data_IF_153543815218
#
_entry.id   IF_153543815218
#
_cell.length_a   1.000
_cell.length_b   1.000
_cell.length_c   1.000
_cell.angle_alpha   90.00
_cell.angle_beta   90.00
_cell.angle_gamma   90.00
#
_symmetry.space_group_name_H-M   'P 1'
#
loop_
_entity.id
_entity.type
_entity.pdbx_description
1 polymer ?
#
# COMPACT_ATOMS: atom_id res chain seq x y z
N UNK A 1 26.72 21.29 12.72
CA UNK A 1 25.29 21.06 11.99
C UNK A 1 25.32 20.43 10.67
N UNK A 2 24.86 19.49 10.52
CA UNK A 2 24.62 18.63 9.30
C UNK A 2 23.68 19.39 8.32
N UNK A 3 23.53 20.13 7.06
CA UNK A 3 22.26 20.44 6.64
C UNK A 3 20.98 19.26 6.65
N UNK A 4 20.11 19.78 6.62
CA UNK A 4 19.07 19.09 6.67
C UNK A 4 18.68 18.48 5.34
N UNK A 5 18.55 17.21 5.53
CA UNK A 5 18.93 15.84 4.20
C UNK A 5 17.60 16.27 3.54
N UNK A 6 17.58 17.03 2.76
CA UNK A 6 16.23 17.32 1.48
C UNK A 6 16.21 16.15 1.36
N UNK A 7 14.34 15.84 1.41
CA UNK A 7 13.64 14.94 0.78
C UNK A 7 12.98 14.81 -0.10
N UNK A 8 13.00 14.15 -1.50
CA UNK A 8 12.89 15.00 -2.92
C UNK A 8 11.86 13.40 -3.11
N UNK A 9 10.52 14.43 -3.69
CA UNK A 9 9.24 13.02 -3.97
C UNK A 9 8.86 13.48 -5.27
N UNK A 10 9.18 12.11 -6.17
CA UNK A 10 8.55 12.37 -7.65
C UNK A 10 7.78 11.06 -8.46
N UNK A 11 7.12 11.17 -9.05
CA UNK A 11 6.11 10.01 -9.90
C UNK A 11 7.48 9.99 -11.48
N UNK A 12 7.24 8.62 -11.59
CA UNK A 12 7.32 7.71 -13.35
C UNK A 12 6.22 7.06 -13.55
N UNK A 13 6.19 7.67 -14.88
CA UNK A 13 4.80 6.86 -15.40
C UNK A 13 5.45 4.98 -16.07
N UNK A 14 4.40 4.40 -16.03
CA UNK A 14 5.37 2.93 -16.07
C UNK A 14 5.90 2.68 -17.26
N UNK A 15 5.50 3.22 -18.27
CA UNK A 15 6.35 3.31 -19.37
C UNK A 15 7.64 3.54 -19.29
N UNK A 16 8.09 4.91 -18.51
CA UNK A 16 9.52 5.66 -18.30
C UNK A 16 10.37 5.31 -17.14
N UNK A 17 9.79 3.91 -16.74
CA UNK A 17 10.38 3.27 -15.34
C UNK A 17 11.73 2.54 -15.82
N UNK A 18 12.75 3.24 -15.52
CA UNK A 18 13.90 2.85 -16.12
C UNK A 18 14.35 1.48 -15.10
N UNK A 19 15.59 0.69 -15.73
CA UNK A 19 15.70 -0.94 -15.14
C UNK A 19 16.68 -0.94 -13.97
N UNK A 20 17.21 0.59 -13.54
CA UNK A 20 18.14 1.47 -12.91
C UNK A 20 16.95 1.33 -11.25
N UNK A 21 16.24 2.06 -11.71
CA UNK A 21 15.04 2.17 -10.78
C UNK A 21 14.11 1.17 -10.32
N UNK A 22 14.08 -0.01 -11.31
CA UNK A 22 13.54 -1.02 -10.77
C UNK A 22 14.76 -2.01 -9.76
N UNK A 23 16.18 -2.19 -10.20
CA UNK A 23 17.16 -2.76 -9.43
C UNK A 23 17.22 -2.27 -8.07
N UNK A 24 17.01 -1.15 -7.57
CA UNK A 24 16.74 -0.10 -6.86
C UNK A 24 15.41 -0.34 -6.02
N UNK A 25 14.24 -0.59 -6.90
CA UNK A 25 13.23 -0.82 -6.65
C UNK A 25 13.22 -2.43 -5.37
N UNK A 26 13.65 -3.69 -6.02
CA UNK A 26 13.56 -4.80 -5.96
C UNK A 26 15.58 -5.16 -4.48
N UNK A 27 15.78 -4.31 -4.56
CA UNK A 27 16.96 -4.21 -3.59
C UNK A 27 16.03 -3.49 -2.53
N UNK A 28 15.62 -2.36 -2.18
CA UNK A 28 15.05 -2.02 -0.84
C UNK A 28 14.15 -2.75 -0.42
N UNK A 29 13.15 -3.32 -1.11
CA UNK A 29 11.72 -4.65 -1.23
C UNK A 29 12.71 -5.49 -0.29
N UNK A 30 13.60 -6.27 -1.09
CA UNK A 30 14.13 -7.26 -0.45
C UNK A 30 14.81 -7.35 0.79
N UNK A 31 14.99 -5.94 1.43
CA UNK A 31 15.98 -5.55 2.36
C UNK A 31 14.93 -5.14 3.86
N UNK A 32 13.89 -4.41 3.14
CA UNK A 32 12.85 -4.06 4.13
C UNK A 32 11.44 -4.25 4.46
N UNK A 33 11.12 -5.15 3.62
CA UNK A 33 9.46 -6.04 3.49
C UNK A 33 9.14 -6.67 4.56
N UNK A 34 9.41 -7.49 4.60
CA UNK A 34 9.45 -8.22 5.98
C UNK A 34 10.55 -10.06 5.88
N UNK A 35 10.59 -11.04 6.58
CA UNK A 35 10.49 -12.30 6.39
C UNK A 35 9.37 -12.99 6.09
N UNK A 36 9.59 -14.62 5.99
CA UNK A 36 8.83 -15.78 5.74
C UNK A 36 8.57 -16.41 7.32
N UNK A 37 7.59 -16.28 7.59
CA UNK A 37 6.72 -17.35 8.66
C UNK A 37 7.08 -18.64 9.42
N UNK A 38 7.93 -18.94 7.98
CA UNK A 38 8.95 -20.60 7.93
C UNK A 38 8.85 -20.98 6.93
N UNK A 39 10.22 -20.96 6.22
CA UNK A 39 11.19 -20.59 7.13
C UNK A 39 11.72 -19.39 7.03
N UNK A 40 12.76 -18.85 7.88
CA UNK A 40 12.71 -17.26 8.36
C UNK A 40 13.83 -16.88 6.86
N UNK A 41 13.72 -16.83 6.08
CA UNK A 41 14.64 -15.75 4.92
C UNK A 41 13.97 -14.91 4.61
N UNK A 42 14.06 -13.63 4.68
CA UNK A 42 13.68 -12.45 3.98
C UNK A 42 12.48 -12.87 2.81
N UNK A 43 11.48 -11.74 2.60
CA UNK A 43 11.08 -11.86 1.33
C UNK A 43 11.74 -11.10 0.30
N UNK A 44 11.74 -11.91 -0.98
CA UNK A 44 12.21 -11.58 -1.72
C UNK A 44 11.98 -10.92 -2.99
N UNK A 45 12.21 -10.10 -4.17
CA UNK A 45 11.44 -9.73 -5.50
C UNK A 45 12.71 -9.50 -6.05
N UNK A 46 12.91 -9.64 -7.13
CA UNK A 46 13.63 -9.39 -8.27
C UNK A 46 13.09 -8.00 -9.05
N UNK A 47 13.87 -7.24 -10.25
CA UNK A 47 13.50 -5.90 -10.64
C UNK A 47 12.74 -6.71 -11.86
N UNK A 48 12.88 -8.17 -12.69
CA UNK A 48 12.26 -8.92 -13.52
C UNK A 48 10.65 -9.00 -12.69
N UNK A 49 10.71 -9.31 -11.78
CA UNK A 49 9.33 -9.74 -11.14
C UNK A 49 8.38 -8.53 -10.83
N UNK A 50 9.28 -7.62 -10.37
CA UNK A 50 8.23 -6.71 -10.07
C UNK A 50 8.06 -5.42 -11.05
N UNK A 51 8.68 -5.86 -12.70
CA UNK A 51 8.26 -5.53 -13.58
C UNK A 51 7.05 -6.36 -14.01
N UNK A 52 6.86 -7.55 -13.70
CA UNK A 52 5.75 -8.32 -13.93
C UNK A 52 4.81 -8.30 -13.00
N UNK A 53 4.71 -8.03 -11.98
CA UNK A 53 3.69 -7.92 -11.52
C UNK A 53 2.93 -6.51 -11.17
N UNK A 54 4.30 -5.82 -11.01
CA UNK A 54 3.44 -4.10 -10.76
C UNK A 54 3.48 -3.48 -11.62
N UNK A 55 4.01 -3.35 -13.09
CA UNK A 55 4.19 -2.79 -13.95
C UNK A 55 3.98 -3.38 -15.33
N UNK A 56 3.10 -4.93 -15.54
CA UNK A 56 2.39 -5.69 -17.00
C UNK A 56 1.57 -4.44 -17.47
N UNK A 57 1.35 -3.23 -17.04
CA UNK A 57 0.80 -2.38 -18.10
C UNK A 57 1.45 -0.90 -17.95
N UNK A 58 2.51 -0.88 -18.72
CA UNK A 58 3.37 0.53 -18.31
C UNK A 58 2.19 1.58 -18.35
N UNK A 59 1.49 1.77 -19.56
CA UNK A 59 0.68 2.76 -19.81
C UNK A 59 -0.35 2.75 -18.52
N UNK A 60 -0.79 2.32 -17.98
CA UNK A 60 -1.63 2.24 -16.47
C UNK A 60 -1.23 2.42 -15.11
N UNK A 61 0.26 2.35 -15.49
CA UNK A 61 0.81 2.26 -14.05
C UNK A 61 1.34 3.80 -13.81
N UNK A 62 1.93 3.76 -12.45
CA UNK A 62 2.69 4.96 -11.70
C UNK A 62 3.64 4.46 -10.92
N UNK A 63 4.94 5.07 -11.02
CA UNK A 63 5.84 4.78 -9.83
C UNK A 63 6.09 5.48 -9.10
N UNK A 64 5.56 5.54 -7.59
CA UNK A 64 6.10 6.95 -6.63
C UNK A 64 7.14 6.39 -5.89
N UNK A 65 8.23 7.58 -6.19
CA UNK A 65 9.81 7.47 -5.35
C UNK A 65 9.89 8.86 -4.63
N UNK A 66 11.13 8.49 -3.75
CA UNK A 66 11.13 9.71 -2.78
C UNK A 66 13.06 9.61 -3.15
N UNK A 67 13.58 10.42 -2.62
CA UNK A 67 15.35 10.62 -2.44
C UNK A 67 15.18 11.04 -1.22
N UNK A 68 16.38 10.68 -0.57
CA UNK A 68 16.97 11.10 1.00
C UNK A 68 18.30 11.57 0.43
N UNK A 69 18.91 12.85 0.64
CA UNK A 69 19.89 13.57 0.41
C UNK A 69 20.41 13.33 -1.02
N UNK A 70 21.86 13.53 -1.17
CA UNK A 70 22.15 14.24 -2.67
C UNK A 70 22.60 12.95 -3.69
N UNK A 71 22.73 11.40 -2.79
CA UNK A 71 22.84 9.98 -3.42
C UNK A 71 21.99 9.87 -4.16
N UNK A 72 21.69 9.94 -5.68
CA UNK A 72 21.13 9.22 -6.29
C UNK A 72 21.28 7.54 -6.38
N UNK A 73 22.16 7.37 -5.21
CA UNK A 73 22.65 5.63 -4.80
C UNK A 73 22.27 4.81 -3.88
N UNK A 74 21.08 5.80 -3.15
CA UNK A 74 20.90 5.50 -1.65
C UNK A 74 19.87 5.39 -1.68
N UNK A 75 19.01 4.68 -2.52
CA UNK A 75 17.76 3.80 -2.36
C UNK A 75 16.46 4.12 -0.93
N UNK A 76 15.91 5.26 -2.13
CA UNK A 76 14.34 5.47 -1.79
C UNK A 76 13.22 4.96 -0.93
N UNK A 77 12.59 5.95 -0.36
CA UNK A 77 12.06 5.56 1.43
C UNK A 77 10.80 5.18 1.09
N UNK A 78 10.17 4.81 0.35
CA UNK A 78 8.70 4.20 0.53
C UNK A 78 8.88 3.78 -1.44
N UNK A 79 7.07 3.33 -1.53
CA UNK A 79 6.84 2.62 -3.36
C UNK A 79 5.49 2.64 -3.19
N UNK A 80 4.67 3.14 -4.51
CA UNK A 80 4.18 2.22 -4.59
C UNK A 80 3.47 2.33 -6.54
N UNK A 81 2.94 1.14 -6.65
CA UNK A 81 2.77 0.77 -7.56
C UNK A 81 1.47 0.70 -7.76
N UNK A 82 0.80 1.82 -8.90
CA UNK A 82 -0.27 2.11 -9.55
C UNK A 82 -1.23 1.18 -10.08
N UNK A 83 -1.72 0.58 -10.49
CA UNK A 83 -2.26 0.11 -11.74
C UNK A 83 -3.73 0.46 -11.75
N UNK A 84 -4.07 1.48 -13.16
CA UNK A 84 -5.65 1.57 -13.39
C UNK A 84 -6.31 0.66 -14.74
N UNK A 85 -7.50 -0.04 -14.33
CA UNK A 85 -8.19 -0.12 -15.80
C UNK A 85 -8.82 1.12 -16.33
N UNK A 86 -8.78 1.15 -17.80
CA UNK A 86 -10.12 2.10 -18.29
C UNK A 86 -11.34 1.77 -17.87
N UNK A 87 -11.61 0.72 -16.95
CA UNK A 87 -12.99 0.60 -16.81
C UNK A 87 -13.29 0.64 -15.09
N UNK A 88 -12.20 0.73 -14.56
CA UNK A 88 -12.30 0.69 -12.91
C UNK A 88 -11.73 1.94 -12.67
N UNK A 89 -12.20 2.85 -11.82
CA UNK A 89 -11.48 4.57 -10.98
C UNK A 89 -10.85 4.38 -9.84
N UNK A 90 -9.81 2.92 -9.83
CA UNK A 90 -9.30 2.36 -8.83
C UNK A 90 -8.04 2.33 -8.75
N UNK A 91 -7.41 3.04 -7.95
CA UNK A 91 -5.80 2.99 -8.02
C UNK A 91 -5.70 2.15 -6.78
N UNK A 92 -5.25 1.21 -7.23
CA UNK A 92 -4.60 -0.15 -6.57
C UNK A 92 -3.20 0.12 -6.27
N UNK A 93 -2.76 0.62 -4.91
CA UNK A 93 -1.54 0.61 -4.00
C UNK A 93 -0.88 -0.96 -4.19
N UNK A 94 0.11 -0.70 -4.86
CA UNK A 94 0.68 -2.35 -4.45
C UNK A 94 2.42 -2.27 -4.08
N UNK A 95 2.62 -2.58 -3.46
CA UNK A 95 4.05 -2.59 -2.93
C UNK A 95 4.87 -1.79 -2.32
N UNK A 96 3.93 -0.96 -1.03
CA UNK A 96 3.81 0.00 -0.26
C UNK A 96 5.03 -0.37 0.40
N UNK A 97 6.58 -0.28 0.43
CA UNK A 97 7.75 -0.78 1.28
C UNK A 97 8.40 0.30 1.24
N UNK A 98 8.35 1.18 2.42
CA UNK A 98 9.64 2.15 3.03
C UNK A 98 10.70 1.74 4.00
N UNK A 99 11.87 2.25 4.14
CA UNK A 99 12.92 2.09 4.64
C UNK A 99 13.24 1.83 6.05
N UNK A 100 13.43 0.73 6.78
CA UNK A 100 13.43 0.99 8.28
C UNK A 100 13.69 1.87 8.69
N UNK A 101 14.78 2.57 8.30
CA UNK A 101 15.51 3.71 9.38
C UNK A 101 15.16 5.15 9.02
N UNK A 102 13.92 5.03 8.05
CA UNK A 102 13.28 6.54 7.93
C UNK A 102 11.87 6.42 8.17
N UNK A 103 11.01 4.99 8.61
CA UNK A 103 9.69 5.21 8.73
C UNK A 103 9.34 5.92 9.94
N UNK A 104 7.58 5.80 10.11
CA UNK A 104 7.17 7.04 10.95
C UNK A 104 7.62 8.51 10.99
N UNK A 105 8.23 9.04 10.03
CA UNK A 105 8.35 9.88 8.88
C UNK A 105 7.39 10.89 8.26
N UNK A 106 6.05 10.06 7.94
CA UNK A 106 5.17 10.68 6.43
C UNK A 106 5.52 10.26 5.57
N UNK A 107 6.55 9.74 5.31
CA UNK A 107 6.96 9.02 3.68
C UNK A 107 5.87 8.26 3.06
N UNK A 108 5.50 7.50 3.10
CA UNK A 108 4.32 6.68 2.65
C UNK A 108 3.33 7.56 2.38
N UNK A 109 3.28 8.36 3.11
CA UNK A 109 1.80 9.10 2.86
C UNK A 109 1.83 10.53 2.02
N UNK A 110 2.92 11.08 2.10
CA UNK A 110 3.73 11.88 1.05
C UNK A 110 3.99 11.49 -0.66
N UNK A 111 4.01 9.55 -0.99
CA UNK A 111 4.04 9.29 -1.95
C UNK A 111 2.62 9.00 -1.97
N UNK A 112 1.95 8.80 -1.46
CA UNK A 112 0.38 8.20 -1.83
C UNK A 112 -0.28 9.72 -2.30
N UNK A 113 0.31 10.69 -1.92
CA UNK A 113 -0.31 11.87 -1.97
C UNK A 113 0.16 12.36 -3.91
N UNK A 114 1.77 11.47 -3.80
CA UNK A 114 1.71 11.96 -6.17
C UNK A 114 0.96 11.27 -6.25
N UNK A 115 -0.39 10.03 -6.46
CA UNK A 115 -0.69 9.13 -6.94
C UNK A 115 -1.87 9.80 -7.24
N UNK A 116 -2.77 9.53 -7.79
CA UNK A 116 -2.51 8.60 -8.99
C UNK A 116 -1.95 9.38 -10.48
N UNK A 117 -1.16 10.50 -9.83
CA UNK A 117 -0.82 11.54 -11.13
C UNK A 117 -1.72 12.43 -11.42
N UNK A 118 -1.08 13.51 -12.36
CA UNK A 118 -1.99 14.52 -12.86
C UNK A 118 -2.83 13.67 -14.02
N UNK A 119 -2.78 13.13 -14.67
CA UNK A 119 -3.54 12.58 -15.65
C UNK A 119 -4.20 11.91 -15.70
N UNK A 120 -4.03 10.80 -14.53
CA UNK A 120 -5.11 9.95 -14.08
C UNK A 120 -6.33 10.23 -13.44
N UNK A 121 -7.23 9.61 -13.37
CA UNK A 121 -8.71 10.01 -13.04
C UNK A 121 -8.86 8.62 -12.48
N UNK A 122 -8.95 8.44 -10.94
CA UNK A 122 -9.72 7.68 -9.78
C UNK A 122 -10.62 8.31 -9.01
N UNK A 123 -11.86 7.62 -8.95
CA UNK A 123 -12.35 8.07 -7.74
C UNK A 123 -12.57 6.28 -6.35
N UNK A 124 -11.22 5.74 -6.05
CA UNK A 124 -11.08 5.17 -5.04
C UNK A 124 -9.41 4.97 -5.01
N UNK A 125 -8.92 4.75 -3.83
CA UNK A 125 -7.95 3.70 -3.55
C UNK A 125 -8.43 2.44 -3.47
N UNK A 126 -7.00 1.61 -3.40
CA UNK A 126 -6.94 0.13 -3.07
C UNK A 126 -5.95 -1.00 -2.53
N UNK A 127 -5.94 -1.10 -1.41
CA UNK A 127 -4.38 -1.50 -0.70
C UNK A 127 -5.00 -3.13 -0.73
N UNK A 128 -4.34 -3.96 -0.51
CA UNK A 128 -4.18 -4.73 0.98
C UNK A 128 -2.58 -5.19 1.52
N UNK A 129 -2.23 -5.43 2.69
CA UNK A 129 -1.28 -5.47 3.02
C UNK A 129 -1.30 -6.01 4.25
N UNK A 130 -0.05 -6.67 5.25
CA UNK A 130 -0.16 -7.27 6.59
C UNK A 130 0.39 -6.00 7.41
N UNK A 131 0.50 -4.65 6.94
CA UNK A 131 1.25 -3.60 7.73
C UNK A 131 0.17 -2.61 8.32
N UNK A 132 -0.25 -1.88 9.35
CA UNK A 132 -0.99 -0.86 9.39
C UNK A 132 -0.92 -0.18 9.17
N UNK A 133 0.63 0.33 8.97
CA UNK A 133 1.40 1.62 8.88
C UNK A 133 0.91 1.93 7.38
N UNK A 134 0.98 0.77 6.48
CA UNK A 134 0.53 1.20 4.98
C UNK A 134 -1.46 1.89 5.14
N UNK A 135 -1.98 0.93 5.75
CA UNK A 135 -3.43 1.21 5.52
C UNK A 135 -3.39 2.69 6.43
N UNK A 136 -2.66 3.03 7.39
CA UNK A 136 -2.94 4.48 8.01
C UNK A 136 -2.28 5.53 6.67
N UNK A 137 -1.48 5.03 6.33
CA UNK A 137 -0.43 5.63 5.28
C UNK A 137 -1.76 6.74 3.84
N UNK A 138 -2.68 5.36 3.74
CA UNK A 138 -4.07 5.48 2.58
C UNK A 138 -4.89 6.30 3.30
N UNK A 139 -5.03 6.12 4.55
CA UNK A 139 -6.45 6.92 5.08
C UNK A 139 -5.92 8.57 5.62
N UNK A 140 -4.88 8.36 6.15
CA UNK A 140 -4.46 9.67 5.97
C UNK A 140 -4.21 10.80 4.90
N UNK A 141 -4.20 10.26 3.62
CA UNK A 141 -4.39 10.73 2.11
C UNK A 141 -5.66 11.06 2.01
N UNK A 142 -6.85 10.30 2.46
CA UNK A 142 -8.04 10.18 1.49
C UNK A 142 -9.20 11.20 2.66
N UNK A 143 -8.50 11.58 3.91
CA UNK A 143 -9.52 11.44 4.92
C UNK A 143 -8.87 13.02 5.70
N UNK A 144 -8.97 14.25 4.74
CA UNK A 144 -8.16 15.21 5.67
C UNK A 144 -9.15 16.05 6.90
N UNK A 145 -10.39 15.34 6.95
CA UNK A 145 -11.74 15.70 7.96
C UNK A 145 -11.92 14.52 9.30
N UNK A 146 -11.81 13.48 8.52
CA UNK A 146 -12.20 12.56 8.94
C UNK A 146 -10.81 11.54 9.91
N UNK A 147 -11.47 11.46 11.32
CA UNK A 147 -10.70 10.75 12.49
C UNK A 147 -10.38 9.14 12.49
N UNK A 148 -11.24 8.29 11.51
CA UNK A 148 -11.66 7.52 11.23
C UNK A 148 -12.10 6.54 10.17
N UNK A 149 -11.53 5.48 9.65
CA UNK A 149 -11.62 4.75 8.75
C UNK A 149 -12.64 5.10 7.90
N UNK A 150 -13.17 4.65 7.07
CA UNK A 150 -14.80 4.93 6.42
C UNK A 150 -15.33 3.48 5.85
N UNK A 151 -15.86 2.79 7.01
CA UNK A 151 -16.00 1.40 6.93
C UNK A 151 -16.94 1.27 6.18
N UNK A 152 -17.78 2.24 5.95
CA UNK A 152 -19.36 1.76 5.24
C UNK A 152 -18.82 2.20 4.00
N UNK A 153 -18.13 2.86 3.47
CA UNK A 153 -17.28 2.64 2.05
C UNK A 153 -16.49 1.57 1.10
N UNK A 154 -16.04 1.07 3.01
CA UNK A 154 -15.61 -0.60 2.45
C UNK A 154 -16.32 -1.50 2.26
N UNK A 155 -17.42 -1.72 3.09
CA UNK A 155 -18.45 -2.38 2.98
C UNK A 155 -19.35 -2.72 1.78
N UNK A 156 -19.66 -1.37 1.20
CA UNK A 156 -20.33 -1.11 0.23
C UNK A 156 -19.85 -1.29 -1.05
N UNK A 157 -18.37 -1.56 -1.36
CA UNK A 157 -18.00 -1.37 -2.53
C UNK A 157 -16.80 -2.47 -2.69
N UNK A 158 -16.35 -2.99 -1.71
CA UNK A 158 -15.42 -4.00 -1.32
C UNK A 158 -15.52 -4.98 -2.57
N UNK A 159 -16.87 -5.84 -2.68
CA UNK A 159 -17.31 -6.54 -3.42
C UNK A 159 -16.59 -6.29 -5.01
N UNK A 160 -17.45 -5.63 -5.53
CA UNK A 160 -17.48 -4.49 -6.69
C UNK A 160 -16.11 -4.48 -7.40
N UNK A 161 -15.18 -3.52 -6.10
CA UNK A 161 -13.81 -3.18 -6.52
C UNK A 161 -12.63 -4.70 -6.85
N UNK A 162 -13.20 -5.29 -5.44
CA UNK A 162 -12.26 -6.65 -5.66
C UNK A 162 -12.02 -7.55 -7.37
N UNK A 163 -13.92 -7.65 -7.94
CA UNK A 163 -14.17 -8.15 -8.37
C UNK A 163 -13.64 -7.59 -10.20
N UNK A 164 -13.23 -5.95 -9.96
CA UNK A 164 -12.96 -5.38 -11.25
C UNK A 164 -10.90 -5.39 -11.17
N UNK A 165 -10.47 -5.78 -9.73
CA UNK A 165 -8.81 -5.89 -10.10
C UNK A 165 -8.57 -6.40 -11.07
N UNK A 166 -7.46 -5.93 -11.60
CA UNK A 166 -6.33 -7.01 -12.44
C UNK A 166 -5.10 -7.24 -11.97
N UNK A 167 -5.13 -6.84 -10.17
CA UNK A 167 -3.42 -7.11 -9.70
C UNK A 167 -3.42 -8.58 -9.61
N UNK A 168 -2.57 -9.30 -10.11
CA UNK A 168 -2.62 -10.80 -10.38
C UNK A 168 -1.95 -11.39 -9.34
N UNK A 169 -2.18 -11.01 -8.22
CA UNK A 169 -2.23 -11.54 -6.59
C UNK A 169 -3.55 -11.54 -5.89
N UNK A 170 -4.26 -10.33 -6.93
CA UNK A 170 -5.37 -10.10 -6.12
C UNK A 170 -7.27 -10.46 -7.09
N UNK A 171 -6.91 -11.11 -7.79
CA UNK A 171 -7.77 -11.77 -8.78
C UNK A 171 -8.55 -12.36 -8.66
N UNK A 172 -8.25 -13.88 -7.75
CA UNK A 172 -8.76 -14.73 -7.48
C UNK A 172 -8.41 -14.95 -6.10
N UNK A 173 -8.48 -13.38 -5.01
CA UNK A 173 -8.52 -13.93 -3.72
C UNK A 173 -9.77 -13.68 -3.26
N UNK A 174 -10.61 -14.13 -1.50
CA UNK A 174 -11.01 -13.98 -0.92
C UNK A 174 -11.19 -13.26 0.13
N UNK A 175 -11.87 -12.21 -0.10
CA UNK A 175 -12.44 -11.40 0.67
C UNK A 175 -12.87 -11.79 1.89
N UNK A 176 -12.44 -11.67 3.70
CA UNK A 176 -12.75 -12.12 4.71
C UNK A 176 -13.11 -11.18 5.56
N UNK A 177 -13.73 -11.18 6.36
CA UNK A 177 -14.56 -10.67 7.64
C UNK A 177 -15.94 -9.76 7.95
N UNK A 178 -16.63 -9.75 8.64
CA UNK A 178 -17.81 -9.10 9.20
C UNK A 178 -18.17 -8.40 8.31
N UNK A 179 -17.91 -7.45 7.92
CA UNK A 179 -17.54 -6.05 7.32
C UNK A 179 -18.06 -6.23 5.79
N UNK A 180 -17.70 -7.43 5.13
CA UNK A 180 -17.51 -8.26 4.06
C UNK A 180 -18.54 -9.51 3.72
N UNK A 181 -18.89 -10.64 5.06
CA UNK A 181 -19.71 -11.51 4.84
C UNK A 181 -20.01 -11.89 5.96
N UNK A 182 -21.24 -12.47 5.58
CA UNK A 182 -22.22 -12.47 6.99
C UNK A 182 -21.90 -13.62 7.94
N UNK A 183 -21.34 -14.29 8.16
CA UNK A 183 -20.63 -15.30 8.77
C UNK A 183 -19.21 -15.71 8.86
N UNK A 184 -18.29 -14.21 9.86
CA UNK A 184 -16.99 -14.05 9.86
C UNK A 184 -16.52 -14.73 10.95
N UNK A 185 -15.63 -15.32 11.05
CA UNK A 185 -14.36 -15.89 12.40
C UNK A 185 -14.63 -14.35 13.11
N UNK A 186 -14.51 -14.81 14.46
CA UNK A 186 -14.15 -13.54 15.06
C UNK A 186 -13.21 -12.73 15.58
N UNK A 187 -13.26 -11.69 15.46
CA UNK A 187 -11.76 -10.24 15.07
C UNK A 187 -11.60 -9.90 13.99
N UNK A 188 -11.85 -10.76 12.74
CA UNK A 188 -12.16 -10.73 11.16
C UNK A 188 -12.77 -9.87 10.61
N UNK A 189 -12.41 -8.26 10.33
CA UNK A 189 -13.55 -7.11 9.92
C UNK A 189 -13.34 -7.50 8.37
N UNK A 190 -12.04 -6.88 8.12
CA UNK A 190 -12.09 -6.52 6.50
C UNK A 190 -10.58 -6.96 5.90
N UNK A 191 -10.43 -8.29 5.14
CA UNK A 191 -9.13 -8.87 4.96
C UNK A 191 -9.45 -9.72 3.79
N UNK A 192 -8.18 -9.48 2.98
CA UNK A 192 -8.56 -10.87 1.83
C UNK A 192 -7.44 -12.35 2.43
N UNK A 193 -7.29 -12.90 2.09
CA UNK A 193 -6.91 -14.31 1.82
C UNK A 193 -6.03 -14.37 0.55
N UNK A 194 -4.75 -13.72 0.68
CA UNK A 194 -3.32 -13.97 -0.23
C UNK A 194 -2.93 -15.09 -0.07
N UNK A 195 -2.85 -15.63 0.91
CA UNK A 195 -1.87 -17.25 1.36
C UNK A 195 -0.77 -16.78 1.39
N UNK A 196 0.14 -15.74 2.00
CA UNK A 196 0.83 -14.84 1.58
C UNK A 196 1.62 -14.94 3.14
N UNK A 197 2.10 -15.69 3.95
CA UNK A 197 2.71 -15.77 5.29
C UNK A 197 3.73 -15.43 5.48
N UNK A 198 3.89 -14.15 5.83
CA UNK A 198 4.78 -13.37 6.14
C UNK A 198 5.05 -13.55 7.79
N UNK A 199 6.26 -13.49 8.59
CA UNK A 199 6.28 -12.69 10.00
C UNK A 199 5.24 -11.66 10.13
N UNK A 200 4.25 -11.83 11.36
CA UNK A 200 3.76 -10.53 11.83
C UNK A 200 3.98 -9.79 12.91
N UNK A 201 5.53 -10.28 13.70
CA UNK A 201 5.90 -9.62 14.73
C UNK A 201 5.81 -7.87 14.75
N UNK A 202 6.40 -7.60 13.60
CA UNK A 202 6.38 -6.49 13.34
C UNK A 202 5.46 -5.50 13.02
N UNK A 203 4.28 -5.97 12.11
CA UNK A 203 3.27 -5.01 12.12
C UNK A 203 1.96 -5.31 13.06
N UNK A 204 2.02 -6.39 14.38
CA UNK A 204 1.25 -6.47 15.35
C UNK A 204 2.09 -5.86 16.30
N UNK A 205 3.51 -5.01 16.45
CA UNK A 205 4.20 -4.15 17.29
C UNK A 205 3.54 -2.72 17.17
N UNK A 206 3.36 -2.57 15.38
CA UNK A 206 2.85 -1.43 14.53
C UNK A 206 1.89 -1.21 15.41
N UNK A 207 0.80 -2.24 15.42
CA UNK A 207 -0.53 -2.19 15.40
C UNK A 207 -0.91 -1.86 17.02
N UNK A 208 -0.26 -2.40 18.25
CA UNK A 208 -0.74 -2.17 19.33
C UNK A 208 -0.27 -0.77 20.05
N UNK A 209 1.10 -0.26 19.20
CA UNK A 209 1.60 0.86 19.56
C UNK A 209 1.05 1.73 19.06
N UNK A 210 0.11 1.90 17.70
CA UNK A 210 -1.22 2.47 17.33
C UNK A 210 -2.37 2.63 18.25
N UNK A 211 -3.04 1.52 18.79
CA UNK A 211 -3.90 1.83 19.81
C UNK A 211 -4.01 1.70 20.91
N UNK A 212 -2.59 1.87 21.77
CA UNK A 212 -2.24 2.90 22.93
C UNK A 212 -1.96 3.79 22.67
N UNK A 213 -1.52 4.60 21.58
CA UNK A 213 -1.45 5.79 21.88
C UNK A 213 -2.81 6.46 21.05
N UNK A 214 -3.90 5.68 20.17
CA UNK A 214 -5.10 6.10 19.83
C UNK A 214 -6.12 5.80 21.03
N UNK A 215 -5.94 5.29 22.22
CA UNK A 215 -7.05 4.62 22.75
C UNK A 215 -8.06 4.23 22.19
N UNK A 216 -7.51 3.29 21.16
CA UNK A 216 -8.99 3.01 20.40
C UNK A 216 -8.41 1.51 19.88
N UNK A 217 -9.55 0.28 19.29
CA UNK A 217 -9.11 -0.39 19.11
C UNK A 217 -8.53 -0.62 17.58
N UNK A 218 -7.68 -1.25 16.50
CA UNK A 218 -7.98 -1.27 15.64
C UNK A 218 -9.22 -1.49 14.71
N UNK A 219 -9.40 -0.86 13.71
CA UNK A 219 -10.83 -1.21 13.38
C UNK A 219 -11.38 -2.08 11.93
N UNK A 220 -9.74 -2.83 11.17
CA UNK A 220 -9.96 -3.73 10.44
C UNK A 220 -9.77 -5.18 11.36
N UNK A 221 -9.93 -5.35 12.48
CA UNK A 221 -9.36 -6.64 13.00
C UNK A 221 -8.57 -7.03 13.46
N UNK A 222 -8.03 -8.15 13.94
CA UNK A 222 -6.88 -9.23 14.08
C UNK A 222 -6.24 -9.63 13.25
N UNK A 223 -5.26 -9.29 12.48
CA UNK A 223 -4.39 -10.44 11.48
C UNK A 223 -4.08 -11.58 11.94
N UNK A 224 -4.57 -12.27 10.84
CA UNK A 224 -3.98 -13.99 10.96
C UNK A 224 -3.71 -14.56 9.99
N UNK A 225 -2.96 -15.71 9.99
CA UNK A 225 -1.93 -16.37 9.55
C UNK A 225 -2.64 -16.22 8.04
N UNK A 226 -1.78 -15.83 7.09
CA UNK A 226 -2.08 -16.12 5.00
C UNK A 226 -3.62 -15.08 4.85
N UNK A 227 -4.32 -14.13 6.04
CA UNK A 227 -4.89 -13.28 5.11
C UNK A 227 -3.86 -11.50 5.90
N UNK A 228 -4.35 -10.36 4.44
CA UNK A 228 -3.81 -9.29 4.72
C UNK A 228 -5.07 -8.23 5.16
N UNK A 229 -4.71 -7.42 5.59
CA UNK A 229 -5.80 -6.34 5.97
C UNK A 229 -6.25 -5.77 3.94
N UNK A 230 -7.51 -5.27 4.20
CA UNK A 230 -8.39 -5.08 3.01
C UNK A 230 -9.02 -3.62 3.28
N UNK A 231 -8.33 -2.56 2.40
CA UNK A 231 -8.22 -1.62 2.84
C UNK A 231 -8.79 -0.86 1.39
N UNK A 232 -10.07 0.16 1.01
CA UNK A 232 -9.84 0.86 0.20
C UNK A 232 -10.92 2.09 0.54
N UNK A 233 -10.70 3.01 0.18
CA UNK A 233 -10.97 4.62 0.36
C UNK A 233 -11.26 5.67 -0.37
N UNK A 234 -12.23 6.23 -1.23
CA UNK A 234 -12.82 7.14 -1.68
C UNK A 234 -11.68 8.68 -2.02
N UNK A 235 -10.80 8.62 -3.71
CA UNK A 235 -10.65 10.05 -3.34
C UNK A 235 -11.81 10.88 -3.97
N UNK A 236 -11.58 11.86 -2.90
CA UNK A 236 -12.71 13.01 -3.52
C UNK A 236 -12.33 14.05 -4.55
N UNK A 237 -12.81 13.88 -5.45
CA UNK A 237 -12.46 14.78 -6.10
C UNK A 237 -13.30 16.09 -6.42
N UNK A 238 -13.52 16.62 -5.63
CA UNK A 238 -14.53 17.59 -5.69
C UNK A 238 -13.93 19.05 -5.33
N UNK A 239 -12.50 19.00 -5.10
CA UNK A 239 -11.55 19.13 -4.83
C UNK A 239 -10.47 19.76 -5.56
N UNK A 240 -10.54 19.61 -6.42
CA UNK A 240 -9.33 19.68 -7.76
C UNK A 240 -9.67 21.10 -9.13
N UNK A 241 -10.79 21.73 -8.39
CA UNK A 241 -11.29 22.81 -8.86
C UNK A 241 -11.57 24.39 -7.69
N UNK A 242 -10.40 24.56 -7.69
CA UNK A 242 -10.19 26.37 -7.09
C UNK A 242 -9.00 26.30 -7.35
#
# INVERSE_FOLDING_TARGET
MYPPTSIVFFIVPGALVTDAQLKACASLFSSNYGVWSSPVPRVKMGAARLRDQCLSDPTHSMLALCTIGKALYHNQASRSFTYYNLRSDICWITQLVGSRDYRERGIATSLLQLLPGPDFKCGAFGLATSHPAACLALFKRTCTFRTSLDLDFIKTHAQKIINTTNISYLKDVQLRGSLLQDAAEAGVVSFVFTAFYVDYEEPLQALKSWEDRQDMTWPLGVLTKGHEFFCIAPLDTSRSRN
#
